data_IF_675474581350
#
_entry.id   IF_675474581350
#
_cell.length_a   1.000
_cell.length_b   1.000
_cell.length_c   1.000
_cell.angle_alpha   90.00
_cell.angle_beta   90.00
_cell.angle_gamma   90.00
#
_symmetry.space_group_name_H-M   'P 1'
#
loop_
_entity.id
_entity.type
_entity.pdbx_description
1 polymer ?
#
# COMPACT_ATOMS: atom_id res chain seq x y z
N UNK A 1 -14.87 31.17 0.65
CA UNK A 1 -14.21 31.31 -1.00
C UNK A 1 -14.81 32.94 -1.27
N UNK A 2 -14.16 33.00 -2.90
CA UNK A 2 -14.24 34.38 -3.00
C UNK A 2 -15.65 34.62 -4.26
N UNK A 3 -16.53 35.71 -3.74
CA UNK A 3 -17.32 35.78 -5.20
C UNK A 3 -17.43 36.07 -6.18
N UNK A 4 -17.24 35.44 -7.33
CA UNK A 4 -17.31 35.73 -8.76
C UNK A 4 -17.74 36.64 -9.27
N UNK A 5 -18.89 37.90 -8.57
CA UNK A 5 -19.39 38.84 -9.07
C UNK A 5 -18.60 40.37 -8.19
N UNK A 6 -18.59 40.33 -7.32
CA UNK A 6 -17.73 41.43 -6.89
C UNK A 6 -16.32 41.00 -5.80
N UNK A 7 -15.86 40.09 -5.78
CA UNK A 7 -14.51 40.00 -5.05
C UNK A 7 -14.54 39.73 -3.87
N UNK A 8 -15.65 39.33 -2.99
CA UNK A 8 -15.95 39.81 -1.24
C UNK A 8 -15.89 38.39 -1.09
N UNK A 9 -14.76 38.13 -0.10
CA UNK A 9 -14.48 36.81 0.79
C UNK A 9 -16.03 36.47 1.17
N UNK A 10 -16.46 35.28 0.90
CA UNK A 10 -17.45 34.56 1.23
C UNK A 10 -17.18 33.11 2.09
N UNK A 11 -17.99 32.88 3.12
CA UNK A 11 -18.26 31.39 3.81
C UNK A 11 -19.04 30.32 2.99
N UNK A 12 -19.54 30.02 4.08
CA UNK A 12 -20.91 29.01 3.11
C UNK A 12 -22.42 29.42 2.60
N UNK A 13 -22.16 30.63 2.73
CA UNK A 13 -23.71 31.80 2.38
C UNK A 13 -24.06 31.05 0.91
N UNK A 14 -25.23 30.76 0.62
CA UNK A 14 -25.79 30.16 -0.69
C UNK A 14 -26.10 31.66 -1.29
N UNK A 15 -26.06 33.25 -0.97
CA UNK A 15 -26.24 33.70 -1.44
C UNK A 15 -25.25 35.08 -1.10
N UNK A 16 -24.45 35.49 -1.97
CA UNK A 16 -23.49 37.14 -1.23
C UNK A 16 -23.94 37.90 -0.28
N UNK A 17 -23.28 37.94 0.68
CA UNK A 17 -24.09 38.96 1.62
C UNK A 17 -23.38 40.55 1.15
N UNK A 18 -22.69 40.47 0.23
CA UNK A 18 -22.33 41.88 -0.46
C UNK A 18 -23.16 42.35 -1.74
N UNK A 19 -22.94 41.51 -2.51
CA UNK A 19 -24.31 41.47 -3.59
C UNK A 19 -25.40 40.95 -4.33
N UNK A 20 -25.69 39.78 -3.40
CA UNK A 20 -27.08 39.25 -3.31
C UNK A 20 -26.53 38.27 -4.60
N UNK A 21 -25.12 37.63 -5.15
CA UNK A 21 -25.30 37.17 -6.18
C UNK A 21 -25.48 35.53 -5.71
N UNK A 22 -26.09 34.66 -6.60
CA UNK A 22 -26.49 32.71 -6.01
C UNK A 22 -24.77 32.26 -6.10
N UNK A 23 -24.30 31.75 -5.10
CA UNK A 23 -23.18 30.90 -4.68
C UNK A 23 -23.44 29.42 -4.68
N UNK A 24 -24.79 28.98 -5.16
CA UNK A 24 -25.47 27.69 -4.81
C UNK A 24 -24.35 26.40 -5.96
N UNK A 25 -24.34 26.75 -6.80
CA UNK A 25 -23.50 26.23 -7.60
C UNK A 25 -22.17 25.98 -7.10
N UNK A 26 -21.11 27.08 -6.54
CA UNK A 26 -20.02 27.32 -6.33
C UNK A 26 -19.92 26.15 -5.08
N UNK A 27 -21.01 26.48 -4.43
CA UNK A 27 -21.07 25.61 -2.91
C UNK A 27 -20.77 23.96 -3.12
N UNK A 28 -21.89 23.71 -3.94
CA UNK A 28 -22.20 22.21 -5.02
C UNK A 28 -20.98 21.65 -5.46
N UNK A 29 -20.19 22.77 -6.24
CA UNK A 29 -18.76 21.82 -6.79
C UNK A 29 -17.68 21.93 -5.46
N UNK A 30 -18.13 22.53 -4.37
CA UNK A 30 -17.01 22.84 -3.21
C UNK A 30 -16.98 21.62 -2.89
N UNK A 31 -18.54 20.95 -2.35
CA UNK A 31 -18.90 19.38 -1.57
C UNK A 31 -18.61 18.40 -2.27
N UNK A 32 -18.60 18.80 -3.72
CA UNK A 32 -17.98 17.61 -4.65
C UNK A 32 -16.50 17.46 -4.33
N UNK A 33 -15.82 18.87 -4.51
CA UNK A 33 -14.26 18.41 -4.30
C UNK A 33 -13.46 17.52 -3.29
N UNK A 34 -14.65 18.02 -1.75
CA UNK A 34 -14.33 17.59 -0.64
C UNK A 34 -14.63 16.43 -0.46
N UNK A 35 -15.95 15.75 -1.04
CA UNK A 35 -16.09 14.35 -0.98
C UNK A 35 -15.27 13.53 -1.84
N UNK A 36 -14.19 13.87 -3.18
CA UNK A 36 -13.49 13.49 -3.41
C UNK A 36 -12.02 13.15 -2.67
N UNK A 37 -11.94 14.29 -2.08
CA UNK A 37 -10.87 14.38 -1.47
C UNK A 37 -10.93 13.89 -0.06
N UNK A 38 -12.06 13.33 0.75
CA UNK A 38 -12.69 12.44 1.62
C UNK A 38 -11.95 11.27 1.27
N UNK A 39 -12.61 10.85 0.21
CA UNK A 39 -12.61 9.35 -0.41
C UNK A 39 -11.25 8.86 -0.91
N UNK A 40 -10.09 9.80 -1.37
CA UNK A 40 -8.68 10.48 -1.51
C UNK A 40 -8.14 10.20 -0.15
N UNK A 41 -8.38 10.23 0.88
CA UNK A 41 -7.77 10.04 2.39
C UNK A 41 -8.00 9.19 2.93
N UNK A 42 -9.26 8.35 2.99
CA UNK A 42 -9.45 7.10 3.30
C UNK A 42 -8.28 5.96 2.34
N UNK A 43 -8.34 5.71 1.33
CA UNK A 43 -7.91 5.28 -0.03
C UNK A 43 -6.43 5.33 0.50
N UNK A 44 -5.92 6.21 0.80
CA UNK A 44 -4.62 6.54 1.41
C UNK A 44 -4.32 5.52 2.52
N UNK A 45 -4.94 5.84 3.73
CA UNK A 45 -5.01 5.11 4.79
C UNK A 45 -4.85 3.58 4.67
N UNK A 46 -5.73 3.20 3.87
CA UNK A 46 -5.81 1.76 3.62
C UNK A 46 -4.56 1.18 2.47
N UNK A 47 -3.48 2.16 2.01
CA UNK A 47 -2.54 2.07 0.87
C UNK A 47 -3.57 1.52 -0.38
N UNK A 48 -4.18 2.22 -0.88
CA UNK A 48 -4.50 2.16 -2.35
C UNK A 48 -4.21 3.32 -2.93
N UNK A 49 -2.97 3.49 -2.96
CA UNK A 49 -2.05 4.88 -3.74
C UNK A 49 -2.70 5.50 -4.89
N UNK A 50 -2.57 4.18 -5.46
CA UNK A 50 -3.08 4.55 -7.46
C UNK A 50 -4.62 5.15 -7.26
N UNK A 51 -5.33 4.71 -6.26
CA UNK A 51 -6.69 5.08 -5.99
C UNK A 51 -7.53 6.19 -5.55
N UNK A 52 -6.04 6.80 -4.43
CA UNK A 52 -6.09 8.33 -4.02
C UNK A 52 -5.85 9.40 -4.61
N UNK A 53 -4.64 8.96 -5.67
CA UNK A 53 -4.38 10.04 -6.96
C UNK A 53 -5.32 10.09 -7.80
N UNK A 54 -6.25 9.29 -7.96
CA UNK A 54 -7.08 9.26 -9.07
C UNK A 54 -7.82 10.33 -7.91
N UNK A 55 -8.77 9.76 -6.82
CA UNK A 55 -9.74 10.76 -6.31
C UNK A 55 -9.46 12.30 -6.39
N UNK A 56 -8.05 12.40 -5.36
CA UNK A 56 -7.86 13.37 -4.99
C UNK A 56 -7.51 14.42 -6.82
N UNK A 57 -6.98 13.73 -7.74
CA UNK A 57 -6.90 14.78 -9.10
C UNK A 57 -8.37 14.80 -9.65
N UNK A 58 -9.44 14.25 -9.16
CA UNK A 58 -10.95 14.42 -9.63
C UNK A 58 -11.06 15.34 -8.45
N UNK A 59 -11.03 16.04 -6.78
CA UNK A 59 -11.08 16.69 -6.01
C UNK A 59 -10.53 18.04 -6.96
N UNK A 60 -9.14 17.87 -7.10
CA UNK A 60 -8.89 19.13 -8.35
C UNK A 60 -9.30 19.86 -9.43
N UNK A 61 -9.64 18.74 -9.71
CA UNK A 61 -10.64 18.66 -11.37
C UNK A 61 -11.74 19.74 -10.93
N UNK A 62 -12.79 19.47 -9.92
CA UNK A 62 -13.39 20.22 -9.15
C UNK A 62 -13.45 22.04 -8.39
N UNK A 63 -12.36 21.62 -7.84
CA UNK A 63 -12.00 23.11 -7.18
C UNK A 63 -10.62 22.67 -6.91
N UNK A 64 -9.68 23.37 -7.99
CA UNK A 64 -8.11 23.72 -8.34
C UNK A 64 -7.06 24.42 -6.98
N UNK A 65 -8.41 25.14 -6.52
CA UNK A 65 -7.85 25.69 -4.63
C UNK A 65 -8.36 24.87 -3.42
N UNK A 66 -8.48 23.23 -4.00
CA UNK A 66 -8.68 22.52 -2.59
C UNK A 66 -6.59 22.24 -1.86
N UNK A 67 -6.56 23.31 -1.22
CA UNK A 67 -5.07 23.07 -0.83
C UNK A 67 -4.67 22.33 0.18
N UNK A 68 -5.94 21.16 0.36
CA UNK A 68 -5.83 19.71 1.32
C UNK A 68 -5.47 19.24 0.73
N UNK A 69 -6.10 18.59 -0.57
CA UNK A 69 -6.41 17.94 -1.39
C UNK A 69 -4.82 17.86 -2.51
N UNK A 70 -4.51 18.64 -2.32
CA UNK A 70 -3.18 19.35 -3.52
C UNK A 70 -2.10 18.62 -2.67
N UNK A 71 -2.22 19.19 -1.33
CA UNK A 71 -1.12 18.75 -0.64
C UNK A 71 -0.70 17.11 0.09
N UNK A 72 -2.23 16.59 -0.03
CA UNK A 72 -2.29 15.26 0.37
C UNK A 72 -1.59 14.32 -1.14
N UNK A 73 -2.28 15.05 -2.08
CA UNK A 73 -1.72 14.15 -3.70
C UNK A 73 0.13 14.45 -3.74
N UNK A 74 0.77 15.32 -3.15
CA UNK A 74 2.07 15.76 -3.09
C UNK A 74 2.43 14.48 -2.01
N UNK A 75 2.17 14.34 -0.88
CA UNK A 75 2.43 13.28 0.06
C UNK A 75 2.35 11.73 -0.36
N UNK A 76 1.13 11.50 -1.39
CA UNK A 76 0.82 10.63 -2.42
C UNK A 76 1.70 9.92 -3.33
N UNK A 77 2.27 10.81 -4.07
CA UNK A 77 3.42 11.17 -4.61
C UNK A 77 4.53 10.78 -4.09
N UNK A 78 5.18 11.47 -2.93
CA UNK A 78 6.21 10.86 -2.16
C UNK A 78 6.38 9.42 -1.65
N UNK A 79 4.84 9.06 -1.54
CA UNK A 79 5.13 7.55 -0.91
C UNK A 79 5.14 6.52 -1.94
N UNK A 80 4.49 7.02 -3.62
CA UNK A 80 5.20 6.23 -4.83
C UNK A 80 6.53 6.39 -5.02
N UNK A 81 7.18 7.31 -4.40
CA UNK A 81 9.01 7.44 -5.19
C UNK A 81 8.80 8.48 -6.15
N UNK A 82 7.59 9.38 -6.27
CA UNK A 82 7.33 10.27 -7.64
C UNK A 82 7.49 11.61 -6.93
N UNK A 83 8.70 11.69 -6.24
CA UNK A 83 9.40 12.88 -5.73
C UNK A 83 8.67 14.15 -6.59
N UNK A 84 9.25 14.33 -8.11
CA UNK A 84 9.08 15.74 -9.01
C UNK A 84 7.43 15.68 -8.87
N UNK A 85 6.93 14.87 -9.02
CA UNK A 85 4.86 15.14 -9.24
C UNK A 85 4.76 15.96 -7.54
N UNK A 86 5.39 15.39 -6.53
CA UNK A 86 5.12 15.73 -5.14
C UNK A 86 5.95 17.28 -5.04
N UNK A 87 6.92 17.91 -5.73
CA UNK A 87 7.18 19.38 -5.56
C UNK A 87 6.26 19.98 -6.23
N UNK A 88 5.93 19.56 -7.64
CA UNK A 88 5.02 20.28 -8.21
C UNK A 88 4.21 20.62 -7.81
N UNK A 89 3.57 19.74 -7.10
CA UNK A 89 1.76 20.01 -6.10
C UNK A 89 2.05 21.00 -5.42
N UNK A 90 3.08 20.87 -4.47
CA UNK A 90 3.49 21.67 -3.33
C UNK A 90 3.83 23.21 -3.62
N UNK A 91 4.63 23.18 -4.49
CA UNK A 91 4.70 24.30 -4.98
C UNK A 91 3.52 25.21 -5.61
N UNK A 92 2.70 24.77 -6.59
CA UNK A 92 1.46 24.98 -6.87
C UNK A 92 0.39 25.00 -5.68
N UNK A 93 0.66 24.51 -4.46
CA UNK A 93 -0.16 24.47 -3.06
C UNK A 93 0.25 26.16 -2.40
N UNK A 94 1.33 26.22 -2.14
CA UNK A 94 2.49 27.34 -2.16
C UNK A 94 2.13 28.45 -2.57
N UNK A 95 1.97 28.40 -3.74
CA UNK A 95 1.52 29.60 -5.18
C UNK A 95 0.11 29.79 -4.51
N UNK A 96 -1.18 29.21 -4.33
CA UNK A 96 -2.18 29.60 -4.10
C UNK A 96 -3.01 29.87 -2.79
N UNK A 97 -1.65 29.41 -1.48
CA UNK A 97 -1.61 29.64 0.04
C UNK A 97 -0.41 29.48 0.13
N UNK A 98 0.42 31.27 0.40
CA UNK A 98 1.49 31.02 0.62
C UNK A 98 1.93 30.92 1.99
N UNK A 99 0.62 31.37 3.14
CA UNK A 99 0.74 31.21 4.21
C UNK A 99 0.71 30.31 5.49
N UNK A 100 0.58 29.68 6.25
CA UNK A 100 -0.23 28.40 7.51
C UNK A 100 -0.41 27.52 6.16
N UNK A 101 0.67 27.01 5.33
CA UNK A 101 0.65 25.72 4.16
C UNK A 101 1.55 24.48 4.77
N UNK A 102 1.07 23.63 4.95
CA UNK A 102 1.91 22.40 5.23
C UNK A 102 2.53 22.29 4.24
N UNK A 103 2.26 22.66 2.90
CA UNK A 103 3.27 22.27 1.45
C UNK A 103 4.85 23.49 1.61
N UNK A 104 4.12 23.98 2.66
CA UNK A 104 5.80 25.14 3.01
C UNK A 104 6.73 24.31 3.23
N UNK A 105 6.26 23.59 4.27
CA UNK A 105 7.24 22.88 5.47
C UNK A 105 7.77 21.56 4.53
N UNK A 106 7.43 21.02 3.48
CA UNK A 106 7.34 19.56 2.57
C UNK A 106 8.43 20.61 2.12
N UNK A 107 8.58 21.34 1.43
CA UNK A 107 9.22 22.04 0.31
C UNK A 107 10.32 22.17 0.82
N UNK A 108 10.95 22.56 2.43
CA UNK A 108 12.12 23.58 3.07
C UNK A 108 12.79 22.04 3.20
N UNK A 109 11.48 21.26 3.94
CA UNK A 109 12.25 19.72 4.38
C UNK A 109 13.39 19.19 3.13
N UNK A 110 12.65 19.20 1.59
CA UNK A 110 13.24 18.42 1.08
C UNK A 110 14.37 19.43 0.56
N UNK A 111 14.30 20.93 0.40
CA UNK A 111 15.56 21.47 0.02
C UNK A 111 16.89 21.84 0.81
N UNK A 112 16.39 22.37 1.87
CA UNK A 112 17.40 21.92 3.15
C UNK A 112 18.40 20.47 3.14
N UNK A 113 17.58 19.47 2.45
CA UNK A 113 18.48 18.23 2.60
C UNK A 113 19.17 18.15 1.13
N UNK A 114 20.27 18.64 0.45
CA UNK A 114 21.16 18.78 -0.81
C UNK A 114 21.59 17.00 -1.10
N UNK A 115 21.97 16.34 0.09
CA UNK A 115 21.80 14.84 -0.61
C UNK A 115 20.73 13.96 -1.15
N UNK A 116 19.19 14.19 -0.60
CA UNK A 116 18.05 14.27 -0.94
C UNK A 116 17.81 14.28 -2.40
N UNK A 117 18.45 16.21 -2.98
CA UNK A 117 18.03 16.38 -3.96
C UNK A 117 18.69 15.70 -4.87
N UNK A 118 20.11 15.40 -4.82
CA UNK A 118 20.59 14.74 -5.90
C UNK A 118 20.87 13.47 -6.03
N UNK A 119 19.70 12.53 -4.59
CA UNK A 119 19.53 11.20 -4.70
C UNK A 119 18.46 11.44 -6.19
N UNK A 120 17.33 12.51 -5.89
CA UNK A 120 16.07 12.71 -6.65
C UNK A 120 16.61 12.54 -8.32
N UNK A 121 17.60 13.60 -8.77
CA UNK A 121 17.91 13.94 -9.81
C UNK A 121 19.03 12.61 -10.35
N UNK A 122 19.53 12.19 -9.54
CA UNK A 122 20.33 10.92 -10.17
C UNK A 122 19.12 9.76 -10.11
N UNK A 123 18.26 9.26 -9.93
CA UNK A 123 16.80 8.75 -9.81
C UNK A 123 16.59 8.83 -10.99
N UNK A 124 16.39 9.67 -11.26
CA UNK A 124 15.64 10.62 -12.55
C UNK A 124 16.42 10.05 -13.80
N UNK A 125 17.56 10.51 -13.99
CA UNK A 125 18.88 10.49 -14.72
C UNK A 125 18.99 8.74 -14.87
N UNK A 126 19.13 8.32 -13.85
CA UNK A 126 19.00 6.27 -14.26
C UNK A 126 18.40 5.98 -14.66
N UNK A 127 16.38 6.49 -14.24
CA UNK A 127 15.44 5.92 -14.88
C UNK A 127 15.66 6.19 -16.33
N UNK A 128 15.24 7.48 -16.83
CA UNK A 128 15.29 7.45 -18.25
C UNK A 128 16.27 6.15 -18.67
N UNK A 129 17.79 6.76 -18.34
CA UNK A 129 18.75 5.66 -19.29
C UNK A 129 18.09 4.12 -18.97
N UNK A 130 17.10 3.60 -18.17
CA UNK A 130 17.07 2.32 -18.13
C UNK A 130 15.92 2.51 -19.20
N UNK A 131 14.76 3.40 -19.59
CA UNK A 131 13.77 3.63 -20.79
C UNK A 131 14.56 3.20 -21.72
N UNK A 132 15.84 4.02 -21.92
CA UNK A 132 16.42 4.37 -22.93
C UNK A 132 16.81 2.88 -23.81
N UNK A 133 17.55 2.08 -22.51
CA UNK A 133 18.21 0.88 -22.91
C UNK A 133 16.90 0.10 -22.90
N UNK A 134 16.12 -0.01 -22.42
CA UNK A 134 14.56 -0.96 -23.19
C UNK A 134 13.78 -0.56 -24.54
N UNK A 135 14.44 0.54 -25.01
CA UNK A 135 14.33 0.87 -26.62
C UNK A 135 15.14 0.75 -27.22
N UNK A 136 16.33 0.07 -26.50
CA UNK A 136 17.25 -0.85 -27.84
C UNK A 136 17.47 -1.77 -27.64
N UNK A 137 16.35 -2.70 -26.90
CA UNK A 137 16.62 -4.22 -26.64
C UNK A 137 17.65 -4.38 -25.76
N UNK A 138 18.15 -3.65 -24.79
CA UNK A 138 19.66 -3.37 -24.45
C UNK A 138 18.58 -3.84 -22.80
N UNK A 139 18.43 -5.18 -22.31
CA UNK A 139 17.45 -5.66 -21.36
C UNK A 139 18.32 -5.69 -20.43
N UNK A 140 19.67 -6.78 -20.48
CA UNK A 140 20.61 -6.01 -19.37
C UNK A 140 21.17 -4.95 -18.42
N UNK A 141 21.33 -3.92 -19.16
CA UNK A 141 21.61 -2.77 -19.16
C UNK A 141 20.70 -1.79 -18.08
N UNK A 142 19.20 -2.09 -19.25
CA UNK A 142 18.18 -1.63 -18.22
C UNK A 142 17.55 -2.04 -16.86
N UNK A 143 17.95 -3.47 -16.86
CA UNK A 143 18.05 -4.05 -15.85
C UNK A 143 19.07 -3.13 -14.43
N UNK A 144 20.51 -3.56 -15.13
CA UNK A 144 21.37 -2.81 -14.04
C UNK A 144 20.86 -1.54 -13.47
N UNK A 145 20.50 -1.05 -14.24
CA UNK A 145 20.35 0.74 -14.32
C UNK A 145 18.93 0.94 -13.59
N UNK A 146 17.89 -0.41 -13.50
CA UNK A 146 16.38 0.14 -12.48
C UNK A 146 17.15 -0.67 -11.20
N UNK A 147 17.79 -1.47 -10.71
CA UNK A 147 18.26 -1.80 -10.04
C UNK A 147 19.43 -0.69 -9.11
N UNK A 148 19.97 0.12 -9.76
CA UNK A 148 20.50 1.72 -9.33
C UNK A 148 19.27 2.36 -9.05
N UNK A 149 18.21 2.32 -9.29
CA UNK A 149 17.44 3.36 -9.20
C UNK A 149 16.29 2.98 -8.05
N UNK A 150 16.44 1.57 -7.96
CA UNK A 150 15.90 1.31 -6.36
C UNK A 150 16.41 0.96 -5.36
N UNK A 151 17.51 0.99 -5.62
CA UNK A 151 18.72 1.62 -4.79
C UNK A 151 19.03 3.10 -4.10
N UNK A 152 18.64 3.96 -4.82
CA UNK A 152 18.54 5.38 -4.57
C UNK A 152 16.58 5.61 -4.40
N UNK A 153 15.87 5.13 -4.58
CA UNK A 153 14.44 5.06 -4.16
C UNK A 153 13.83 4.05 -4.62
N UNK A 154 13.62 3.32 -2.98
CA UNK A 154 13.14 1.97 -3.18
C UNK A 154 11.90 2.10 -3.50
N UNK A 155 11.11 3.11 -3.35
CA UNK A 155 9.74 3.48 -2.72
C UNK A 155 9.10 3.41 -4.58
N UNK A 156 9.96 3.72 -5.75
CA UNK A 156 9.00 3.83 -7.37
C UNK A 156 8.50 2.44 -7.71
N UNK A 157 7.69 2.67 -7.43
CA UNK A 157 6.08 1.88 -7.84
C UNK A 157 6.56 1.41 -9.28
N UNK A 158 6.67 2.68 -10.20
CA UNK A 158 7.03 2.35 -11.70
C UNK A 158 8.03 1.75 -11.93
N UNK A 159 9.27 1.69 -11.20
CA UNK A 159 10.48 1.15 -11.42
C UNK A 159 10.59 -0.39 -11.19
N UNK A 160 9.66 -0.62 -10.10
CA UNK A 160 9.94 -2.03 -9.53
C UNK A 160 8.82 -2.78 -10.70
N UNK A 161 8.01 -1.46 -11.25
CA UNK A 161 7.09 -2.27 -12.90
C UNK A 161 7.80 -2.73 -13.57
N UNK A 162 8.39 -1.94 -13.88
CA UNK A 162 9.66 -2.08 -15.49
C UNK A 162 10.59 -2.81 -15.30
N UNK A 163 11.33 -3.29 -13.85
CA UNK A 163 12.13 -4.32 -13.60
C UNK A 163 11.51 -5.96 -13.71
N UNK A 164 10.03 -5.51 -13.10
CA UNK A 164 9.66 -6.90 -13.24
C UNK A 164 9.39 -7.37 -14.23
N UNK A 165 8.58 -6.25 -15.66
CA UNK A 165 8.44 -6.63 -16.80
C UNK A 165 9.77 -7.30 -17.43
N UNK A 166 10.84 -6.48 -17.18
CA UNK A 166 11.72 -7.02 -17.72
C UNK A 166 12.53 -8.98 -17.43
N UNK A 167 12.27 -9.02 -15.96
CA UNK A 167 12.29 -9.68 -15.52
C UNK A 167 11.12 -10.95 -16.30
N UNK A 168 10.45 -10.81 -16.47
CA UNK A 168 9.26 -11.70 -17.09
C UNK A 168 9.24 -11.81 -18.50
N UNK A 169 10.17 -10.90 -19.23
CA UNK A 169 10.42 -11.11 -20.43
C UNK A 169 11.85 -12.16 -20.30
N UNK A 170 12.78 -12.37 -19.77
CA UNK A 170 13.76 -13.10 -19.71
C UNK A 170 13.46 -14.20 -18.90
N UNK A 171 11.84 -14.75 -18.51
CA UNK A 171 11.57 -15.36 -17.74
C UNK A 171 12.23 -16.26 -16.47
N UNK A 172 12.64 -15.19 -15.86
CA UNK A 172 12.99 -14.88 -14.62
C UNK A 172 12.15 -14.57 -13.63
N UNK A 173 11.08 -15.97 -13.70
CA UNK A 173 9.48 -15.47 -13.37
C UNK A 173 9.63 -15.39 -11.67
N UNK A 174 10.43 -15.92 -10.17
CA UNK A 174 10.59 -15.95 -9.41
C UNK A 174 10.82 -14.13 -9.11
N UNK A 175 12.14 -13.82 -9.60
CA UNK A 175 12.27 -12.56 -9.69
C UNK A 175 11.51 -11.61 -9.82
N UNK A 176 10.70 -11.61 -10.88
CA UNK A 176 9.88 -10.71 -11.28
C UNK A 176 8.61 -10.64 -10.40
N UNK A 177 8.49 -12.09 -9.54
CA UNK A 177 7.16 -12.21 -8.36
C UNK A 177 7.70 -11.00 -7.41
N UNK A 178 8.69 -11.44 -6.81
CA UNK A 178 9.60 -10.81 -5.78
C UNK A 178 9.41 -8.90 -6.03
N UNK A 179 9.57 -9.05 -7.30
CA UNK A 179 10.20 -7.18 -7.68
C UNK A 179 8.47 -6.75 -7.43
N UNK A 180 7.33 -7.40 -8.28
CA UNK A 180 6.13 -6.80 -8.00
C UNK A 180 5.48 -6.50 -6.24
N UNK A 181 5.95 -7.81 -5.40
CA UNK A 181 5.19 -8.07 -4.64
C UNK A 181 5.90 -6.71 -4.01
N UNK A 182 7.42 -6.43 -3.84
CA UNK A 182 7.51 -4.74 -3.09
C UNK A 182 6.88 -3.74 -3.63
N UNK A 183 6.83 -3.45 -4.98
CA UNK A 183 5.54 -2.65 -5.46
C UNK A 183 4.23 -2.56 -4.72
N UNK A 184 3.59 -3.92 -4.75
CA UNK A 184 1.79 -4.22 -4.20
C UNK A 184 2.50 -3.89 -2.04
N UNK A 185 3.44 -3.87 -1.40
CA UNK A 185 3.46 -3.29 -0.24
C UNK A 185 3.46 -1.60 -0.30
N UNK A 186 4.17 -1.12 -1.33
CA UNK A 186 3.82 0.16 -1.53
C UNK A 186 2.39 1.00 -1.66
N UNK A 187 2.06 0.29 -2.67
CA UNK A 187 0.43 0.58 -3.14
C UNK A 187 -0.22 -0.70 -3.55
N UNK A 188 -1.21 -0.87 -2.46
CA UNK A 188 -1.71 -2.61 -2.56
C UNK A 188 -2.82 -2.93 -3.57
N UNK A 189 -3.22 -2.13 -3.87
CA UNK A 189 -3.87 -1.99 -4.78
C UNK A 189 -3.89 -1.47 -6.55
N UNK A 190 -2.53 -1.68 -6.81
CA UNK A 190 -2.50 -0.95 -8.16
C UNK A 190 -2.62 -1.97 -8.95
N UNK A 191 -3.59 -1.69 -10.15
CA UNK A 191 -4.37 -2.43 -10.97
C UNK A 191 -3.20 -3.23 -11.95
N UNK A 192 -2.03 -2.01 -12.50
CA UNK A 192 -1.00 -3.00 -13.20
C UNK A 192 -0.30 -3.90 -12.48
N UNK A 193 0.25 -3.46 -11.32
CA UNK A 193 0.98 -4.47 -10.12
C UNK A 193 0.21 -5.85 -10.11
N UNK A 194 -1.14 -5.81 -9.93
CA UNK A 194 -1.63 -6.91 -9.83
C UNK A 194 -2.27 -7.89 -11.50
N UNK A 195 -2.22 -6.90 -12.01
CA UNK A 195 -2.46 -7.88 -13.59
C UNK A 195 -0.77 -8.18 -13.45
N UNK A 196 0.59 -7.48 -13.71
CA UNK A 196 1.55 -8.44 -13.69
C UNK A 196 1.68 -9.75 -12.74
N UNK A 197 1.60 -9.45 -11.49
CA UNK A 197 1.44 -10.78 -10.45
C UNK A 197 0.33 -11.45 -11.09
N UNK A 198 -0.59 -11.35 -11.49
CA UNK A 198 -1.58 -12.52 -12.33
C UNK A 198 -0.47 -13.75 -13.10
N UNK A 199 -0.22 -12.49 -13.90
CA UNK A 199 0.49 -13.23 -15.66
C UNK A 199 1.70 -13.92 -14.57
N UNK A 200 2.37 -13.43 -14.03
CA UNK A 200 4.08 -14.15 -13.42
C UNK A 200 2.90 -15.42 -12.45
N UNK A 201 2.07 -15.24 -11.91
CA UNK A 201 1.70 -16.70 -11.10
C UNK A 201 1.11 -17.67 -12.27
N UNK A 202 0.49 -17.28 -12.92
CA UNK A 202 -0.16 -18.22 -14.35
C UNK A 202 1.15 -18.97 -14.82
N UNK A 203 2.26 -18.01 -15.31
CA UNK A 203 3.41 -18.98 -16.05
C UNK A 203 3.94 -19.56 -15.11
N UNK A 204 4.29 -19.20 -14.25
CA UNK A 204 5.02 -20.21 -12.79
C UNK A 204 3.86 -21.74 -12.37
N UNK A 205 2.34 -21.33 -12.38
CA UNK A 205 1.85 -22.75 -12.54
C UNK A 205 1.83 -23.38 -13.61
N UNK A 206 2.24 -23.00 -14.61
CA UNK A 206 2.39 -23.96 -16.63
C UNK A 206 3.78 -24.69 -15.98
N UNK A 207 4.93 -23.71 -15.69
CA UNK A 207 6.07 -24.59 -15.46
C UNK A 207 6.44 -25.51 -14.02
N UNK A 208 5.50 -25.06 -13.13
CA UNK A 208 5.39 -26.35 -12.32
C UNK A 208 3.87 -26.71 -11.90
N UNK A 209 3.73 -28.25 -13.32
CA UNK A 209 2.53 -28.50 -12.93
C UNK A 209 2.54 -29.20 -11.92
N UNK A 210 1.31 -28.49 -10.82
CA UNK A 210 0.84 -28.95 -9.56
C UNK A 210 0.91 -30.14 -9.50
N UNK A 211 1.59 -30.79 -8.32
CA UNK A 211 1.40 -32.38 -8.37
C UNK A 211 0.00 -32.60 -8.36
N UNK A 212 -0.52 -33.09 -9.83
CA UNK A 212 -1.82 -33.74 -9.40
C UNK A 212 -2.20 -34.66 -8.06
N UNK A 213 -2.85 -33.61 -7.32
CA UNK A 213 -3.21 -34.54 -5.84
C UNK A 213 -3.53 -36.00 -6.67
N UNK A 214 -2.34 -36.84 -5.72
CA UNK A 214 -2.58 -38.12 -6.18
C UNK A 214 -3.62 -38.61 -5.54
N UNK A 215 -4.53 -39.41 -6.60
CA UNK A 215 -5.59 -40.11 -6.16
C UNK A 215 -6.25 -40.35 -5.06
N UNK A 216 -4.99 -40.67 -4.02
CA UNK A 216 -4.81 -40.74 -2.80
C UNK A 216 -5.34 -39.74 -1.85
N UNK A 217 -4.92 -38.45 -1.91
CA UNK A 217 -5.29 -37.56 -1.20
C UNK A 217 -7.17 -37.00 -1.70
N UNK A 218 -8.04 -37.56 -2.67
CA UNK A 218 -8.74 -37.18 -2.75
C UNK A 218 -10.08 -38.48 -2.44
N UNK A 219 -11.13 -38.03 -1.59
CA UNK A 219 -12.16 -38.68 -1.29
C UNK A 219 -13.16 -38.44 -1.90
N UNK A 220 -14.02 -39.44 -2.55
CA UNK A 220 -14.93 -39.54 -3.28
C UNK A 220 -16.19 -40.15 -2.87
N UNK A 221 -17.46 -39.14 -2.63
CA UNK A 221 -18.55 -39.87 -2.12
C UNK A 221 -19.65 -39.70 -2.78
N UNK A 222 -20.17 -40.59 -3.13
CA UNK A 222 -21.11 -40.87 -4.02
C UNK A 222 -22.79 -40.74 -3.31
N UNK A 223 -23.66 -39.97 -3.56
CA UNK A 223 -24.94 -38.99 -2.78
C UNK A 223 -25.97 -38.92 -4.27
N UNK A 224 -26.10 -40.19 -4.26
CA UNK A 224 -27.54 -40.08 -5.51
C UNK A 224 -26.54 -40.43 -6.73
N UNK A 225 -27.01 -39.64 -7.71
CA UNK A 225 -26.60 -39.50 -8.89
C UNK A 225 -25.37 -38.96 -9.18
N UNK A 226 -24.63 -37.98 -7.81
CA UNK A 226 -23.58 -36.76 -8.18
C UNK A 226 -22.58 -37.51 -7.21
N UNK A 227 -21.28 -37.34 -7.79
CA UNK A 227 -20.03 -37.90 -7.00
C UNK A 227 -19.43 -36.57 -7.02
N UNK A 228 -19.57 -36.30 -5.43
CA UNK A 228 -18.55 -35.29 -4.70
C UNK A 228 -17.22 -35.16 -4.45
N UNK A 229 -16.23 -34.69 -4.85
CA UNK A 229 -14.70 -35.06 -4.95
C UNK A 229 -14.41 -33.62 -4.03
N UNK A 230 -13.88 -34.52 -3.01
CA UNK A 230 -13.42 -33.20 -1.85
C UNK A 230 -11.92 -34.01 -1.28
N UNK A 231 -11.40 -32.68 -1.23
CA UNK A 231 -9.43 -33.07 -0.86
C UNK A 231 -9.80 -33.54 0.87
N UNK A 232 -8.42 -34.17 1.09
CA UNK A 232 -8.88 -34.71 2.38
C UNK A 232 -7.73 -33.64 3.29
N UNK A 233 -8.82 -33.17 4.00
CA UNK A 233 -8.69 -31.38 4.56
C UNK A 233 -7.58 -31.91 6.00
N UNK A 234 -7.90 -33.62 6.16
CA UNK A 234 -6.89 -33.54 7.89
C UNK A 234 -5.71 -34.55 6.93
N UNK A 235 -4.50 -33.69 7.59
CA UNK A 235 -3.41 -34.42 7.99
C UNK A 235 -4.18 -34.57 9.30
N UNK A 236 -4.08 -36.34 9.69
CA UNK A 236 -4.34 -37.20 11.03
C UNK A 236 -2.83 -36.61 11.78
N UNK A 237 -2.94 -35.49 12.75
CA UNK A 237 -1.58 -35.64 13.33
C UNK A 237 -0.93 -36.67 13.83
N UNK A 238 0.29 -37.14 13.85
CA UNK A 238 0.81 -38.42 13.85
C UNK A 238 0.02 -38.71 15.75
N UNK A 239 0.38 -39.90 15.55
CA UNK A 239 0.35 -40.08 17.52
C UNK A 239 1.32 -39.42 17.88
N UNK A 240 1.83 -39.35 17.41
CA UNK A 240 3.39 -39.18 18.15
C UNK A 240 3.65 -37.22 18.86
N UNK A 241 2.64 -36.65 17.54
CA UNK A 241 2.48 -35.39 18.00
C UNK A 241 1.64 -35.00 19.14
N UNK A 242 0.53 -35.71 18.90
CA UNK A 242 -0.27 -35.93 19.92
C UNK A 242 0.10 -36.10 21.35
N UNK A 243 0.73 -37.36 21.35
CA UNK A 243 1.76 -37.46 22.97
C UNK A 243 2.63 -36.46 23.21
N UNK A 244 3.35 -35.53 21.97
CA UNK A 244 4.31 -34.35 22.58
C UNK A 244 3.36 -33.35 22.83
N UNK A 245 2.21 -32.80 23.13
CA UNK A 245 1.26 -32.24 23.26
C UNK A 245 0.91 -32.41 24.63
N UNK A 246 0.51 -33.28 25.15
CA UNK A 246 0.33 -34.30 26.42
C UNK A 246 1.11 -34.09 27.20
N UNK A 247 2.03 -34.44 26.47
CA UNK A 247 3.80 -34.15 27.07
C UNK A 247 3.87 -32.74 28.23
N UNK A 248 3.94 -31.63 27.18
CA UNK A 248 4.06 -30.57 27.10
C UNK A 248 2.64 -29.65 28.35
N UNK A 249 2.15 -30.18 28.09
CA UNK A 249 0.06 -30.30 28.98
C UNK A 249 0.90 -30.51 30.40
N UNK A 250 1.20 -31.95 30.64
CA UNK A 250 1.78 -31.63 31.75
C UNK A 250 2.73 -31.43 32.73
N UNK A 251 3.50 -30.89 31.95
CA UNK A 251 4.49 -30.46 32.47
C UNK A 251 4.42 -29.15 32.92
N UNK A 252 3.56 -28.45 31.96
CA UNK A 252 3.14 -26.89 32.08
C UNK A 252 1.84 -26.80 33.63
N UNK A 253 1.23 -27.74 33.74
CA UNK A 253 0.49 -28.07 34.71
C UNK A 253 0.95 -28.02 36.06
N UNK A 254 2.03 -29.39 35.67
CA UNK A 254 2.73 -29.87 37.06
C UNK A 254 3.60 -28.47 37.87
N UNK A 255 4.44 -28.07 36.80
CA UNK A 255 5.01 -26.47 37.18
C UNK A 255 3.78 -25.20 37.69
N UNK A 256 2.94 -25.39 37.19
CA UNK A 256 1.28 -24.24 37.89
C UNK A 256 1.57 -24.54 38.87
N UNK A 257 1.47 -26.21 39.31
CA UNK A 257 0.80 -26.71 40.43
C UNK A 257 1.94 -26.29 41.45
N UNK A 258 3.16 -26.71 41.40
CA UNK A 258 4.51 -26.67 42.08
C UNK A 258 4.42 -25.45 42.38
N UNK A 259 4.62 -24.34 41.54
CA UNK A 259 4.84 -22.37 41.71
C UNK A 259 4.14 -21.77 42.38
N UNK A 260 2.73 -22.53 41.99
CA UNK A 260 1.65 -21.20 42.20
C UNK A 260 0.33 -21.85 43.13
N UNK A 261 -0.15 -22.89 43.29
CA UNK A 261 -1.26 -23.67 43.98
C UNK A 261 -0.19 -24.07 45.55
N UNK A 262 0.93 -25.31 45.51
CA UNK A 262 1.56 -25.59 46.46
C UNK A 262 1.71 -24.51 47.62
N UNK A 263 2.67 -23.65 47.39
CA UNK A 263 2.88 -21.81 48.08
C UNK A 263 1.97 -21.21 48.88
N UNK A 264 0.36 -20.93 48.10
CA UNK A 264 -0.68 -20.80 48.21
C UNK A 264 -1.44 -21.38 49.03
N UNK A 265 -1.74 -22.30 49.13
CA UNK A 265 -2.02 -23.18 49.85
C UNK A 265 -1.76 -23.69 51.34
N UNK A 266 0.14 -23.68 51.00
CA UNK A 266 1.02 -23.36 52.42
C UNK A 266 0.78 -22.41 53.12
N UNK A 267 1.11 -21.39 52.80
CA UNK A 267 0.65 -20.26 53.32
C UNK A 267 -0.35 -19.76 53.84
N UNK A 268 -2.02 -20.50 53.27
CA UNK A 268 -3.27 -20.10 53.98
C UNK A 268 -3.09 -20.93 54.91
N UNK A 269 -2.59 -22.54 55.15
CA UNK A 269 -2.43 -23.41 56.21
C UNK A 269 -1.67 -23.16 57.55
N UNK A 270 -0.92 -22.08 56.64
CA UNK A 270 0.19 -21.02 57.94
C UNK A 270 -0.65 -20.37 58.72
N UNK A 271 -1.24 -19.24 58.31
CA UNK A 271 -2.25 -18.82 58.71
C UNK A 271 -3.31 -18.96 59.50
N UNK A 272 -3.93 -20.39 59.06
CA UNK A 272 -5.10 -20.67 59.96
C UNK A 272 -4.36 -21.69 61.04
N UNK A 273 -3.33 -21.90 61.27
CA UNK A 273 -2.69 -22.43 62.23
C UNK A 273 -2.32 -21.47 63.43
N UNK A 274 -2.07 -20.09 63.02
CA UNK A 274 -1.72 -18.88 63.97
C UNK A 274 -2.92 -18.30 64.41
N UNK A 275 -3.88 -18.74 64.32
CA UNK A 275 -5.28 -18.46 64.39
C UNK A 275 -5.71 -19.37 65.88
#
# INVERSE_FOLDING_TARGET
>A
MICYKCGQEVGNAKRCPNCGADLSVFLKVRHISNAYYNLGLEQAGVRNLSGAIVSLKNSLKFNKYNIDARNLLGLIYCETGEVVDALSEWVISRSYQPKDNLASHYLDEIQQDRGRLDSVNQTIKKYNQALHYCKQDSRDLAIIQLKKVLSLNPKLVKAHQLLALLYLQDNKLELAKKTLRNAGKIDTNNTTTLRYLREVNARLKEKSPSKKPKDDDLISYQSGNETIIMPKRFKESSIGATLVYIVIGLIVGTAITAFLIVPSVRNKAKEDAQR
#
